data_IF_341229859364
#
_entry.id   IF_341229859364
#
_cell.length_a   1.000
_cell.length_b   1.000
_cell.length_c   1.000
_cell.angle_alpha   90.00
_cell.angle_beta   90.00
_cell.angle_gamma   90.00
#
_symmetry.space_group_name_H-M   'P 1'
#
loop_
_entity.id
_entity.type
_entity.pdbx_description
1 polymer ?
#
# COMPACT_ATOMS: atom_id res chain seq x y z
N UNK A 1 12.12 22.05 -12.61
CA UNK A 1 11.03 22.26 -11.59
C UNK A 1 10.08 20.89 -11.22
N UNK A 2 10.36 19.86 -10.37
CA UNK A 2 9.44 18.83 -10.61
C UNK A 2 8.38 19.05 -9.22
N UNK A 3 7.44 19.36 -9.24
CA UNK A 3 5.85 19.21 -8.82
C UNK A 3 6.17 18.06 -7.97
N UNK A 4 6.42 18.50 -6.74
CA UNK A 4 6.55 16.79 -5.63
C UNK A 4 5.01 16.86 -5.41
N UNK A 5 4.52 15.80 -5.70
CA UNK A 5 3.09 15.84 -5.41
C UNK A 5 2.64 15.38 -4.36
N UNK A 6 2.68 16.49 -3.28
CA UNK A 6 2.81 16.65 -1.70
C UNK A 6 1.28 16.79 -1.31
N UNK A 7 0.50 16.22 -2.12
CA UNK A 7 -1.22 16.60 -1.81
C UNK A 7 -1.52 15.52 -0.82
N UNK A 8 -2.61 15.10 -0.60
CA UNK A 8 -3.36 13.97 0.12
C UNK A 8 -3.12 12.88 -0.86
N UNK A 9 -3.49 11.80 -0.17
CA UNK A 9 -3.24 9.86 -0.95
C UNK A 9 -4.19 10.13 -1.68
N UNK A 10 -5.25 10.87 -2.05
CA UNK A 10 -6.45 11.24 -2.95
C UNK A 10 -5.93 12.01 -4.31
N UNK A 11 -5.22 12.81 -3.85
CA UNK A 11 -4.60 13.76 -4.71
C UNK A 11 -3.21 13.35 -5.55
N UNK A 12 -2.39 12.39 -4.92
CA UNK A 12 -1.40 11.41 -5.05
C UNK A 12 -2.23 10.52 -5.83
N UNK A 13 -2.99 9.82 -5.58
CA UNK A 13 -3.80 8.86 -6.82
C UNK A 13 -4.45 9.42 -8.04
N UNK A 14 -5.26 10.44 -7.87
CA UNK A 14 -5.43 11.27 -8.92
C UNK A 14 -4.53 11.62 -9.80
N UNK A 15 -3.57 12.10 -9.76
CA UNK A 15 -2.37 12.53 -10.72
C UNK A 15 -1.38 11.88 -10.86
N UNK A 16 -1.54 10.44 -10.41
CA UNK A 16 -0.45 9.23 -10.91
C UNK A 16 -1.95 8.33 -11.81
N UNK A 17 -3.26 8.28 -11.57
CA UNK A 17 -3.83 7.59 -11.86
C UNK A 17 -3.92 7.45 -13.75
N UNK A 18 -3.43 8.32 -14.46
CA UNK A 18 -3.19 8.22 -15.95
C UNK A 18 -1.68 7.40 -16.00
N UNK A 19 -0.91 7.26 -15.51
CA UNK A 19 0.54 6.93 -15.99
C UNK A 19 0.13 5.01 -15.33
N UNK A 20 -0.13 5.15 -13.81
CA UNK A 20 -0.24 3.87 -13.22
C UNK A 20 -1.44 3.05 -14.46
N UNK A 21 -2.37 3.45 -14.50
CA UNK A 21 -3.14 2.85 -15.94
C UNK A 21 -2.59 1.97 -17.09
N UNK A 22 -1.15 2.99 -17.97
CA UNK A 22 -0.61 2.43 -18.55
C UNK A 22 0.50 1.81 -18.19
N UNK A 23 1.12 1.74 -17.01
CA UNK A 23 2.50 1.23 -16.75
C UNK A 23 2.18 -0.10 -15.73
N UNK A 24 1.19 -0.39 -15.02
CA UNK A 24 1.15 -1.37 -14.32
C UNK A 24 0.66 -2.86 -14.65
N UNK A 25 1.15 -3.66 -14.38
CA UNK A 25 1.65 -4.80 -14.93
C UNK A 25 0.02 -5.86 -14.28
N UNK A 26 -0.72 -6.80 -15.57
CA UNK A 26 -1.96 -7.32 -15.07
C UNK A 26 -1.94 -8.27 -13.04
N UNK A 27 -0.84 -8.76 -13.22
CA UNK A 27 -0.41 -9.15 -12.08
C UNK A 27 -0.52 -8.70 -10.45
N UNK A 28 0.47 -7.17 -11.09
CA UNK A 28 0.57 -6.09 -10.13
C UNK A 28 -1.21 -5.61 -9.12
N UNK A 29 -1.86 -5.84 -10.55
CA UNK A 29 -3.34 -5.23 -10.87
C UNK A 29 -4.38 -6.41 -9.36
N UNK A 30 -3.43 -7.32 -9.96
CA UNK A 30 -4.31 -8.58 -9.35
C UNK A 30 -4.09 -8.58 -7.54
N UNK A 31 -2.58 -8.70 -7.40
CA UNK A 31 -1.89 -8.34 -6.54
C UNK A 31 -3.37 -7.27 -5.33
N UNK A 32 -2.81 -5.83 -5.94
CA UNK A 32 -3.58 -5.18 -5.33
C UNK A 32 -4.88 -5.03 -5.37
N UNK A 33 -5.62 -5.89 -5.90
CA UNK A 33 -7.01 -6.18 -5.55
C UNK A 33 -7.34 -7.23 -4.20
N UNK A 34 -6.11 -8.25 -4.26
CA UNK A 34 -6.20 -9.08 -3.29
C UNK A 34 -6.22 -7.87 -2.12
N UNK A 35 -4.61 -7.80 -1.89
CA UNK A 35 -5.05 -6.99 -0.57
C UNK A 35 -5.48 -5.55 -0.02
N UNK A 36 -6.66 -4.95 -1.61
CA UNK A 36 -7.38 -4.23 -0.95
C UNK A 36 -8.34 -4.91 -0.54
N UNK A 37 -8.63 -6.54 -0.72
CA UNK A 37 -9.50 -7.28 0.01
C UNK A 37 -9.10 -7.41 0.72
N UNK A 38 -8.37 -8.14 1.31
CA UNK A 38 -7.52 -8.66 2.70
C UNK A 38 -7.38 -7.40 3.61
N UNK A 39 -7.28 -5.98 3.52
CA UNK A 39 -7.55 -4.96 4.39
C UNK A 39 -8.79 -4.47 4.47
N UNK A 40 -9.61 -5.33 3.74
CA UNK A 40 -11.22 -4.91 3.99
C UNK A 40 -11.41 -3.12 3.12
N UNK A 41 -10.51 -2.96 2.36
CA UNK A 41 -10.85 -1.89 1.69
C UNK A 41 -11.86 -2.18 1.01
N UNK A 42 -12.22 -2.72 -0.42
CA UNK A 42 -13.25 -3.22 -0.61
C UNK A 42 -13.79 -4.56 -0.77
N UNK A 43 -15.26 -5.16 -0.74
CA UNK A 43 -15.79 -5.99 -0.62
C UNK A 43 -15.81 -7.25 -1.32
N UNK A 44 -16.17 -8.17 -1.35
CA UNK A 44 -16.39 -9.20 -2.80
C UNK A 44 -17.05 -8.88 -3.63
N UNK A 45 -17.83 -8.47 -3.44
CA UNK A 45 -18.45 -7.90 -4.66
C UNK A 45 -17.84 -6.67 -5.91
N UNK A 46 -17.72 -5.94 -5.16
CA UNK A 46 -16.97 -4.81 -5.51
C UNK A 46 -15.18 -5.26 -5.92
N UNK A 47 -14.80 -6.33 -5.60
CA UNK A 47 -13.96 -6.87 -6.22
C UNK A 47 -14.15 -7.92 -7.57
N UNK A 48 -14.90 -8.55 -7.26
CA UNK A 48 -15.39 -9.64 -8.22
C UNK A 48 -15.89 -8.64 -9.61
N UNK A 49 -17.13 -7.58 -9.28
CA UNK A 49 -17.06 -6.38 -10.31
C UNK A 49 -15.98 -5.70 -11.10
N UNK A 50 -14.62 -5.49 -10.51
CA UNK A 50 -13.44 -5.21 -11.41
C UNK A 50 -13.15 -6.60 -11.76
N UNK A 51 -12.98 -7.20 -11.01
CA UNK A 51 -12.30 -8.42 -12.23
C UNK A 51 -13.08 -8.86 -13.41
N UNK A 52 -14.20 -8.77 -13.36
CA UNK A 52 -15.16 -9.32 -14.83
C UNK A 52 -14.69 -8.39 -15.95
N UNK A 53 -13.75 -7.26 -15.61
CA UNK A 53 -13.21 -6.44 -16.62
C UNK A 53 -12.00 -6.23 -17.36
N UNK A 54 -12.52 -7.15 -18.61
CA UNK A 54 -11.35 -8.09 -19.35
C UNK A 54 -10.05 -7.29 -20.00
N UNK A 55 -10.40 -5.44 -20.43
CA UNK A 55 -9.52 -4.62 -20.37
C UNK A 55 -8.63 -3.99 -19.35
N UNK A 56 -7.10 -4.38 -18.99
CA UNK A 56 -6.25 -4.21 -17.72
C UNK A 56 -6.22 -3.14 -18.08
N UNK A 57 -6.43 -1.76 -18.64
CA UNK A 57 -6.39 -0.24 -18.46
C UNK A 57 -8.08 0.14 -17.73
N UNK A 58 -8.86 -0.81 -18.15
CA UNK A 58 -9.93 -0.02 -17.86
C UNK A 58 -10.28 -0.95 -16.37
N UNK A 59 -9.90 -1.91 -16.11
CA UNK A 59 -9.94 -2.67 -14.96
C UNK A 59 -8.82 -1.56 -13.89
N UNK A 60 -7.59 -0.74 -13.95
CA UNK A 60 -6.86 -0.27 -13.40
C UNK A 60 -7.58 1.09 -12.94
N UNK A 61 -8.48 1.84 -14.15
CA UNK A 61 -8.88 2.88 -13.73
C UNK A 61 -10.29 2.49 -12.47
N UNK A 62 -11.19 1.77 -13.16
CA UNK A 62 -12.15 1.43 -11.86
C UNK A 62 -11.33 0.75 -10.60
N UNK A 63 -10.45 0.66 -10.13
CA UNK A 63 -10.25 0.36 -9.04
C UNK A 63 -9.51 1.57 -8.45
N UNK A 64 -8.97 2.72 -9.17
CA UNK A 64 -8.11 3.79 -8.76
C UNK A 64 -9.93 4.88 -8.22
N UNK A 65 -10.39 4.49 -8.95
CA UNK A 65 -11.92 5.50 -9.11
C UNK A 65 -12.78 4.92 -7.85
N UNK A 66 -12.80 3.41 -7.64
CA UNK A 66 -13.54 2.65 -6.61
C UNK A 66 -12.59 2.91 -5.30
N UNK A 67 -11.39 3.06 -4.83
CA UNK A 67 -10.76 3.60 -4.03
C UNK A 67 -10.80 4.78 -3.57
N UNK A 68 -10.84 6.07 -4.56
CA UNK A 68 -11.04 7.69 -4.39
C UNK A 68 -12.30 7.58 -3.99
N UNK A 69 -13.56 6.81 -4.12
CA UNK A 69 -15.20 6.94 -3.58
C UNK A 69 -14.82 6.35 -2.40
N UNK A 70 -13.94 5.62 -1.47
CA UNK A 70 -14.27 5.32 -0.23
C UNK A 70 -13.21 6.48 0.62
N UNK A 71 -12.19 7.37 0.11
CA UNK A 71 -11.37 8.40 0.85
C UNK A 71 -10.46 7.86 1.03
N UNK A 72 -9.88 9.04 1.63
CA UNK A 72 -8.30 9.26 2.12
C UNK A 72 -7.51 7.75 2.47
N UNK A 73 -8.12 7.47 3.74
CA UNK A 73 -7.45 6.21 4.20
C UNK A 73 -7.52 4.80 3.15
N UNK A 74 -8.49 4.77 2.47
CA UNK A 74 -8.32 3.77 1.36
C UNK A 74 -7.17 4.18 0.63
N UNK A 75 -7.69 5.25 0.11
CA UNK A 75 -6.14 5.80 -1.01
C UNK A 75 -4.63 5.62 -0.45
N UNK A 76 -4.74 5.85 1.27
CA UNK A 76 -3.49 5.81 1.89
C UNK A 76 -3.31 4.45 1.48
N UNK A 77 -3.95 3.29 1.85
CA UNK A 77 -3.45 1.96 1.99
C UNK A 77 -3.16 1.17 0.59
N UNK A 78 -3.89 1.78 -0.29
CA UNK A 78 -3.50 1.31 -2.01
C UNK A 78 -2.03 2.10 -1.80
N UNK A 79 -2.09 3.23 -1.99
CA UNK A 79 -0.32 3.54 -1.77
C UNK A 79 0.63 2.60 -1.17
N UNK A 80 0.07 2.54 -0.05
CA UNK A 80 1.13 1.54 0.75
C UNK A 80 1.75 0.20 0.03
N UNK A 81 0.45 -0.06 -0.15
CA UNK A 81 0.32 -1.80 -1.17
C UNK A 81 0.90 -1.61 -2.19
N UNK A 82 0.77 -0.46 -2.97
CA UNK A 82 1.37 -0.32 -4.08
C UNK A 82 2.89 -0.16 -4.06
N UNK A 83 3.79 0.55 -3.20
CA UNK A 83 4.95 0.06 -2.64
C UNK A 83 5.74 -0.69 -2.95
N UNK A 84 4.76 -1.60 -1.38
CA UNK A 84 5.30 -3.14 -1.35
C UNK A 84 5.56 -3.91 -2.64
N UNK A 85 4.46 -3.87 -3.52
CA UNK A 85 4.62 -4.49 -4.56
C UNK A 85 5.50 -4.23 -5.77
N UNK A 86 5.72 -3.13 -5.97
CA UNK A 86 6.60 -2.03 -6.66
C UNK A 86 6.64 -1.25 -6.88
N UNK A 87 8.31 -1.01 -5.52
CA UNK A 87 8.69 0.34 -5.30
C UNK A 87 9.21 0.79 -6.82
N UNK A 88 9.82 0.32 -7.61
CA UNK A 88 10.42 1.06 -8.92
C UNK A 88 9.01 1.85 -9.78
N UNK A 89 7.71 1.47 -9.87
CA UNK A 89 7.03 1.92 -10.62
C UNK A 89 6.41 2.84 -9.81
N UNK A 90 6.46 2.91 -7.95
CA UNK A 90 6.12 4.14 -7.65
C UNK A 90 7.09 4.89 -7.19
N UNK A 91 8.33 4.83 -7.79
CA UNK A 91 9.59 5.64 -7.94
C UNK A 91 9.65 6.24 -9.06
N UNK A 92 8.83 5.87 -10.10
CA UNK A 92 8.70 6.27 -11.21
C UNK A 92 7.45 7.32 -11.48
N UNK A 93 6.66 6.78 -11.06
CA UNK A 93 5.45 7.34 -10.81
C UNK A 93 5.51 8.85 -10.00
N UNK A 94 6.54 9.13 -9.05
CA UNK A 94 6.69 10.07 -7.93
C UNK A 94 5.54 9.65 -6.74
N UNK A 95 5.60 8.54 -6.37
CA UNK A 95 4.17 7.94 -5.52
C UNK A 95 5.24 8.41 -4.10
N UNK A 96 5.56 9.66 -3.54
CA UNK A 96 5.62 9.71 -2.14
C UNK A 96 4.55 8.99 -0.63
N UNK A 97 5.06 7.39 -0.24
CA UNK A 97 4.30 6.76 0.40
C UNK A 97 4.36 7.98 1.43
N UNK A 98 2.96 7.99 1.98
CA UNK A 98 2.47 8.92 3.36
C UNK A 98 3.13 8.37 4.42
N UNK A 99 4.14 8.91 4.59
CA UNK A 99 4.75 8.27 6.13
C UNK A 99 3.79 8.79 7.39
N UNK A 100 3.46 7.53 8.10
CA UNK A 100 2.82 8.17 9.28
C UNK A 100 1.88 7.01 10.17
N UNK A 101 2.83 5.85 10.02
CA UNK A 101 2.67 5.18 11.58
C UNK A 101 1.96 3.73 11.34
N UNK A 102 2.91 2.60 12.14
CA UNK A 102 1.46 1.56 12.72
C UNK A 102 1.37 0.11 11.57
N UNK A 103 1.34 0.02 10.48
CA UNK A 103 1.20 -0.77 9.96
C UNK A 103 2.49 -1.61 9.26
N UNK A 104 3.87 -0.97 9.17
CA UNK A 104 4.86 -1.67 8.75
C UNK A 104 5.51 -2.99 9.63
N UNK A 105 5.14 -2.41 11.08
CA UNK A 105 5.37 -3.03 12.53
C UNK A 105 4.75 -4.33 12.35
N UNK A 106 2.98 -4.14 12.36
CA UNK A 106 2.28 -5.35 12.52
C UNK A 106 2.30 -6.36 11.59
N UNK A 107 2.52 -5.73 10.05
CA UNK A 107 2.89 -6.84 9.29
C UNK A 107 4.32 -7.42 9.32
N UNK A 108 5.22 -6.86 10.19
CA UNK A 108 6.08 -7.38 10.24
C UNK A 108 6.25 -8.78 11.06
N UNK A 109 5.13 -8.70 12.80
CA UNK A 109 5.11 -9.17 13.42
C UNK A 109 4.02 -10.32 12.54
N UNK A 110 3.05 -9.85 11.80
CA UNK A 110 1.88 -11.70 11.63
C UNK A 110 2.80 -11.78 10.55
N UNK A 111 3.70 -11.56 9.52
CA UNK A 111 4.16 -12.09 8.38
C UNK A 111 5.21 -12.88 8.91
N UNK A 112 5.74 -12.31 9.57
CA UNK A 112 7.39 -12.99 10.10
C UNK A 112 7.40 -13.55 11.24
N UNK A 113 6.53 -13.14 11.93
CA UNK A 113 6.33 -13.33 13.53
C UNK A 113 6.95 -13.09 14.02
N UNK A 114 7.96 -12.51 14.33
CA UNK A 114 8.61 -11.26 15.56
C UNK A 114 8.22 -11.14 16.62
N UNK A 115 8.87 -11.77 17.47
CA UNK A 115 8.58 -11.03 18.81
C UNK A 115 9.56 -10.20 19.06
N UNK A 116 9.64 -9.01 19.64
CA UNK A 116 10.72 -8.24 19.74
C UNK A 116 11.48 -8.69 21.22
N UNK A 117 12.40 -9.16 21.21
CA UNK A 117 13.14 -9.69 22.42
C UNK A 117 13.24 -8.85 23.61
N UNK A 118 12.81 -9.41 24.35
CA UNK A 118 12.91 -8.57 25.88
C UNK A 118 13.82 -8.56 26.06
N UNK A 119 14.54 -7.38 26.43
CA UNK A 119 15.55 -6.89 27.45
C UNK A 119 16.47 -7.90 28.29
N UNK A 120 17.85 -7.97 27.49
CA UNK A 120 18.97 -8.13 28.17
C UNK A 120 19.17 -7.76 29.59
N UNK A 121 18.49 -8.29 31.08
CA UNK A 121 19.21 -8.02 31.98
C UNK A 121 20.50 -8.05 32.05
N UNK A 122 21.20 -7.08 31.86
CA UNK A 122 22.94 -7.25 31.93
C UNK A 122 22.76 -6.75 33.74
N UNK A 123 22.29 -7.67 34.85
CA UNK A 123 22.72 -7.76 35.97
C UNK A 123 23.72 -8.64 36.39
N UNK A 124 25.12 -8.72 35.90
CA UNK A 124 26.17 -8.70 36.62
C UNK A 124 26.97 -8.55 37.13
N UNK A 125 26.74 -7.21 37.90
CA UNK A 125 28.20 -6.67 38.51
C UNK A 125 28.05 -6.99 39.65
N UNK A 126 28.85 -8.45 39.81
CA UNK A 126 29.48 -8.44 41.53
C UNK A 126 30.62 -7.26 41.77
N UNK A 127 30.55 -6.44 42.84
CA UNK A 127 32.14 -6.53 43.30
C UNK A 127 31.76 -6.41 44.72
N UNK A 128 32.69 -7.53 45.25
CA UNK A 128 33.10 -7.52 46.42
C UNK A 128 33.55 -6.33 47.46
N UNK A 129 32.79 -6.04 49.07
CA UNK A 129 34.01 -5.68 50.18
C UNK A 129 33.27 -6.25 51.22
#
# INVERSE_FOLDING_TARGET
>A
MTEILTGSPEQQLRSVRTEFVKRVSAPVLNELLDGLLQHKVINQEEMESVMVIAERAEKARDLIDMVLRKGTESCSRMINLFVELDQCLCSQLQINSVGGTNLMVEWIVTVLGYQPNGRMDSNSVGVST
#
